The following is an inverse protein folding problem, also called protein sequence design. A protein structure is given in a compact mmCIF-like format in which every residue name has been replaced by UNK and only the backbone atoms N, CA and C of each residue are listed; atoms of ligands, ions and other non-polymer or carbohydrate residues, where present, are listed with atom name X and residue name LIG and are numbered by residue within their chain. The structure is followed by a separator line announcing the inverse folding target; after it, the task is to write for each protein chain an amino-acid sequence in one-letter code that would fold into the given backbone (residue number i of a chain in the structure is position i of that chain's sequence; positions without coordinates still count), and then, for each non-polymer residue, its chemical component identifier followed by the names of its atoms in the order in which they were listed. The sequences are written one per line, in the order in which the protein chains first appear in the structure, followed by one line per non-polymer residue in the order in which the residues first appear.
data_IF_906054783688
#
_entry.id   IF_906054783688
#
_cell.length_a   1.000
_cell.length_b   1.000
_cell.length_c   1.000
_cell.angle_alpha   90.00
_cell.angle_beta   90.00
_cell.angle_gamma   90.00
#
_symmetry.space_group_name_H-M   'P 1'
#
loop_
_entity.id
_entity.type
_entity.pdbx_description
1 polymer ?
#
# COMPACT_ATOMS: atom_id res chain seq x y z
N UNK A 1 -22.70 -31.82 8.08
CA UNK A 1 -22.21 -31.23 9.24
C UNK A 1 -21.34 -31.70 9.81
N UNK A 2 -20.68 -33.33 9.97
CA UNK A 2 -20.01 -34.28 11.05
C UNK A 2 -18.66 -34.03 9.62
N UNK A 3 -18.31 -34.06 8.23
CA UNK A 3 -17.51 -33.67 7.57
C UNK A 3 -17.16 -32.49 7.29
N UNK A 4 -17.76 -31.61 7.24
CA UNK A 4 -17.18 -29.79 7.41
C UNK A 4 -16.85 -29.54 8.60
N UNK A 5 -17.08 -30.22 10.00
CA UNK A 5 -16.04 -30.16 11.60
C UNK A 5 -15.13 -31.02 11.08
N UNK A 6 -15.11 -32.04 10.36
CA UNK A 6 -13.67 -32.98 10.39
C UNK A 6 -12.85 -31.91 9.43
N UNK A 7 -13.20 -31.57 8.81
CA UNK A 7 -12.27 -30.18 7.68
C UNK A 7 -11.65 -29.46 8.29
N UNK A 8 -12.46 -28.46 9.20
CA UNK A 8 -12.58 -27.01 10.01
C UNK A 8 -11.08 -28.17 10.85
N UNK A 9 -11.28 -28.86 11.93
CA UNK A 9 -10.51 -29.56 12.72
C UNK A 9 -9.33 -30.10 12.37
N UNK A 10 -9.07 -30.22 11.03
CA UNK A 10 -7.79 -30.67 10.24
C UNK A 10 -6.96 -29.86 9.89
N UNK A 11 -7.27 -28.58 9.51
CA UNK A 11 -7.11 -27.04 8.99
C UNK A 11 -6.09 -26.59 10.78
N UNK A 12 -7.26 -26.35 11.41
CA UNK A 12 -6.78 -25.97 12.56
C UNK A 12 -5.30 -26.68 13.24
N UNK A 13 -5.55 -28.54 13.23
CA UNK A 13 -4.50 -28.99 13.74
C UNK A 13 -2.87 -28.67 12.63
N UNK A 14 -3.47 -29.06 11.57
CA UNK A 14 -2.10 -28.49 10.41
C UNK A 14 -1.70 -27.15 11.10
N UNK A 15 -2.75 -25.95 11.46
CA UNK A 15 -2.05 -24.74 11.73
C UNK A 15 -1.75 -24.46 12.46
N UNK A 16 -1.80 -25.28 13.55
CA UNK A 16 -1.06 -24.95 14.95
C UNK A 16 0.23 -25.71 15.05
N UNK A 17 0.47 -26.66 14.05
CA UNK A 17 2.12 -27.74 13.43
C UNK A 17 2.79 -26.58 13.08
N UNK A 18 2.06 -25.78 12.03
CA UNK A 18 3.33 -25.05 11.36
C UNK A 18 3.22 -23.81 12.26
N UNK A 19 2.49 -23.01 12.74
CA UNK A 19 2.90 -22.32 14.00
C UNK A 19 4.51 -22.67 14.98
N UNK A 20 3.88 -23.72 15.14
CA UNK A 20 4.92 -24.61 16.68
C UNK A 20 6.41 -25.03 15.79
N UNK A 21 6.14 -25.11 14.54
CA UNK A 21 7.32 -25.63 13.78
C UNK A 21 8.20 -23.94 13.79
N UNK A 22 7.42 -23.24 13.17
CA UNK A 22 8.09 -21.52 13.26
C UNK A 22 8.43 -20.94 14.20
N UNK A 23 7.63 -21.34 15.35
CA UNK A 23 8.06 -20.65 16.79
C UNK A 23 9.30 -21.10 17.01
N UNK A 24 9.50 -22.94 16.85
CA UNK A 24 10.88 -23.68 17.80
C UNK A 24 11.96 -23.08 17.01
N UNK A 25 11.38 -23.77 15.67
CA UNK A 25 12.88 -23.49 14.50
C UNK A 25 13.51 -22.17 14.69
N UNK A 26 12.43 -20.81 14.41
CA UNK A 26 13.35 -19.99 14.72
C UNK A 26 13.79 -19.13 15.45
N UNK A 27 12.97 -19.50 16.88
CA UNK A 27 13.36 -18.98 18.14
C UNK A 27 14.04 -19.46 19.12
N UNK A 28 14.27 -20.69 18.59
CA UNK A 28 15.86 -21.46 19.63
C UNK A 28 17.01 -20.51 19.28
N UNK A 29 17.39 -20.27 20.00
CA UNK A 29 19.32 -19.37 20.40
C UNK A 29 20.12 -20.26 20.12
N UNK A 30 19.72 -21.96 20.15
CA UNK A 30 20.83 -22.55 20.20
C UNK A 30 21.91 -22.33 18.81
N UNK A 31 22.57 -21.96 18.92
CA UNK A 31 23.73 -21.38 18.23
C UNK A 31 24.44 -23.23 17.39
N UNK A 32 23.83 -23.99 17.01
CA UNK A 32 23.52 -24.81 16.27
C UNK A 32 24.30 -25.01 14.77
N UNK A 33 23.56 -23.77 14.18
CA UNK A 33 23.98 -23.62 12.79
C UNK A 33 25.00 -22.00 12.94
N UNK A 34 26.21 -21.95 13.25
CA UNK A 34 27.68 -20.92 12.80
C UNK A 34 27.30 -20.58 11.53
N UNK A 35 26.24 -18.90 11.33
CA UNK A 35 25.93 -18.68 10.33
C UNK A 35 24.90 -18.09 9.20
N UNK A 36 23.89 -19.56 9.90
CA UNK A 36 22.80 -19.49 8.68
C UNK A 36 21.62 -18.02 9.30
N UNK A 37 21.86 -17.94 10.43
CA UNK A 37 20.94 -16.18 10.95
C UNK A 37 21.74 -15.37 10.04
N UNK A 38 22.83 -15.09 9.29
CA UNK A 38 22.94 -13.51 8.68
C UNK A 38 22.68 -13.90 7.65
N UNK A 39 22.21 -14.86 6.85
CA UNK A 39 21.04 -15.02 5.27
C UNK A 39 19.78 -14.66 5.37
N UNK A 40 19.38 -14.97 6.91
CA UNK A 40 17.72 -14.67 7.59
C UNK A 40 17.71 -13.12 7.85
N UNK A 41 18.76 -12.66 8.30
CA UNK A 41 18.91 -11.00 9.10
C UNK A 41 18.53 -10.41 7.53
N UNK A 42 18.23 -9.13 8.31
CA UNK A 42 18.18 -7.58 7.67
C UNK A 42 19.52 -7.22 7.11
N UNK A 43 19.72 -6.59 5.78
CA UNK A 43 21.42 -6.40 5.42
C UNK A 43 21.31 -5.18 5.67
N UNK A 44 22.81 -5.05 6.79
CA UNK A 44 22.90 -3.71 7.42
C UNK A 44 24.81 -3.48 6.93
N UNK A 45 24.85 -3.70 5.34
CA UNK A 45 26.28 -3.36 4.41
C UNK A 45 27.23 -3.64 5.99
N UNK A 46 27.19 -4.82 6.71
CA UNK A 46 27.67 -6.00 7.37
C UNK A 46 28.34 -5.26 8.93
N UNK A 47 27.29 -4.15 8.99
CA UNK A 47 27.15 -4.47 10.80
C UNK A 47 26.22 -4.57 11.31
N UNK A 48 26.21 -4.80 12.76
CA UNK A 48 25.61 -5.51 14.00
C UNK A 48 24.24 -4.74 14.12
N UNK A 49 23.29 -5.15 13.46
CA UNK A 49 21.48 -4.79 13.65
C UNK A 49 21.37 -3.96 15.05
N UNK A 50 21.86 -2.31 15.51
CA UNK A 50 21.59 -2.12 17.19
C UNK A 50 20.65 -1.42 17.40
N UNK A 51 19.30 -1.39 16.51
CA UNK A 51 18.33 -1.08 16.55
C UNK A 51 17.09 -1.60 15.44
N UNK A 52 15.84 -1.15 16.16
CA UNK A 52 14.44 -1.72 14.75
C UNK A 52 14.49 -0.48 13.71
N UNK A 53 14.41 -1.00 12.66
CA UNK A 53 13.96 -0.08 11.50
C UNK A 53 12.94 0.74 11.79
N UNK A 54 12.96 1.51 12.17
CA UNK A 54 11.74 2.48 12.05
C UNK A 54 11.69 3.17 10.82
N UNK A 55 10.78 2.78 10.04
CA UNK A 55 10.53 3.56 9.12
C UNK A 55 9.35 5.22 9.17
N UNK A 56 10.00 6.01 9.82
CA UNK A 56 9.04 7.60 9.45
C UNK A 56 8.66 7.48 8.04
N UNK A 57 7.05 7.22 8.30
CA UNK A 57 6.51 7.64 7.26
C UNK A 57 6.26 9.08 6.74
N UNK A 58 7.22 9.77 6.07
CA UNK A 58 6.85 11.30 5.62
C UNK A 58 5.24 11.84 5.56
N UNK A 59 4.92 12.65 6.11
CA UNK A 59 3.35 13.39 6.17
C UNK A 59 3.32 13.75 4.65
N UNK A 60 4.22 13.71 3.40
CA UNK A 60 4.62 14.28 2.26
C UNK A 60 3.97 13.02 1.37
N UNK A 61 3.92 12.46 1.66
CA UNK A 61 3.82 10.85 0.89
C UNK A 61 2.32 10.68 1.32
N UNK A 62 1.76 10.65 2.46
CA UNK A 62 0.61 11.09 2.74
C UNK A 62 -0.66 11.70 2.23
N UNK A 63 -0.06 13.08 1.94
CA UNK A 63 -1.01 14.21 1.14
C UNK A 63 -0.89 14.20 -0.14
N UNK A 64 0.42 13.19 -1.06
CA UNK A 64 0.10 12.93 -2.25
C UNK A 64 -0.99 11.76 -2.23
N UNK A 65 -0.98 10.79 -1.44
CA UNK A 65 -1.91 9.71 -1.96
C UNK A 65 -3.46 10.08 -1.53
N UNK A 66 -3.88 10.98 -0.84
CA UNK A 66 -5.02 11.65 -0.69
C UNK A 66 -5.26 12.35 -1.92
N UNK A 67 -4.31 13.25 -2.25
CA UNK A 67 -4.70 13.70 -3.39
C UNK A 67 -4.80 12.67 -4.74
N UNK A 68 -4.22 11.55 -5.00
CA UNK A 68 -4.56 11.04 -5.85
C UNK A 68 -5.41 10.26 -6.13
N UNK A 69 -6.01 10.22 -5.14
CA UNK A 69 -7.39 8.93 -4.70
C UNK A 69 -8.22 10.24 -5.41
N UNK A 70 -8.40 11.46 -5.08
CA UNK A 70 -9.31 12.41 -5.13
C UNK A 70 -9.33 13.02 -6.40
N UNK A 71 -8.29 13.28 -7.39
CA UNK A 71 -7.88 12.79 -8.80
C UNK A 71 -8.39 11.71 -9.55
N UNK A 72 -8.13 10.85 -9.09
CA UNK A 72 -9.11 9.45 -9.74
C UNK A 72 -10.57 9.62 -9.94
N UNK A 73 -10.87 10.45 -9.25
CA UNK A 73 -12.66 9.95 -8.98
C UNK A 73 -12.82 11.12 -9.67
N UNK A 74 -12.39 12.49 -9.88
CA UNK A 74 -12.41 13.19 -10.60
C UNK A 74 -12.23 12.82 -12.02
N UNK A 75 -11.32 12.13 -12.72
CA UNK A 75 -11.20 11.69 -14.05
C UNK A 75 -12.12 10.80 -14.40
N UNK A 76 -12.25 9.70 -13.31
CA UNK A 76 -13.98 8.72 -13.26
C UNK A 76 -15.06 9.26 -13.67
N UNK A 77 -15.40 10.55 -13.25
CA UNK A 77 -16.32 10.72 -13.67
C UNK A 77 -16.18 11.73 -15.24
N UNK A 78 -15.17 12.46 -15.82
CA UNK A 78 -14.77 12.77 -16.75
C UNK A 78 -15.29 11.55 -17.76
N UNK A 79 -14.89 9.98 -17.71
CA UNK A 79 -14.73 9.21 -18.45
C UNK A 79 -16.06 9.01 -18.64
N UNK A 80 -17.29 9.91 -18.61
CA UNK A 80 -18.47 9.53 -18.74
C UNK A 80 -19.32 10.39 -20.15
N UNK A 81 -18.12 10.99 -20.59
CA UNK A 81 -18.43 12.04 -21.29
C UNK A 81 -18.24 11.37 -22.98
N UNK A 82 -17.53 10.96 -23.34
CA UNK A 82 -17.88 10.27 -24.54
C UNK A 82 -18.62 9.80 -25.07
N UNK A 83 -19.50 8.56 -23.86
CA UNK A 83 -20.60 7.92 -23.38
C UNK A 83 -21.72 8.53 -24.30
N UNK A 84 -21.83 10.04 -23.92
CA UNK A 84 -22.87 10.76 -24.36
C UNK A 84 -23.37 11.08 -25.54
N UNK A 85 -22.22 11.48 -26.92
CA UNK A 85 -22.80 11.22 -28.00
C UNK A 85 -22.24 12.90 -28.55
N UNK A 86 -22.51 13.48 -29.27
CA UNK A 86 -21.76 14.68 -30.10
C UNK A 86 -22.46 15.51 -29.77
N UNK A 87 -24.07 15.37 -29.56
CA UNK A 87 -24.93 16.94 -29.64
C UNK A 87 -25.54 17.07 -28.15
N UNK A 88 -24.48 17.80 -27.14
CA UNK A 88 -25.37 17.98 -26.10
C UNK A 88 -24.86 19.22 -25.14
N UNK A 89 -26.31 19.90 -24.83
CA UNK A 89 -26.08 20.61 -24.01
C UNK A 89 -24.95 20.53 -22.66
N UNK A 90 -24.62 19.39 -22.19
CA UNK A 90 -24.03 19.24 -21.01
C UNK A 90 -22.73 19.71 -21.74
N UNK A 91 -22.35 19.62 -22.57
CA UNK A 91 -21.14 19.97 -23.15
C UNK A 91 -19.97 21.03 -22.11
N UNK A 92 -21.06 22.45 -22.04
CA UNK A 92 -20.45 23.28 -21.26
C UNK A 92 -20.21 23.04 -19.70
N UNK A 93 -20.73 22.09 -19.15
CA UNK A 93 -20.53 21.56 -17.57
C UNK A 93 -19.52 20.95 -17.96
N UNK A 94 -19.23 20.21 -18.38
CA UNK A 94 -17.83 19.25 -18.92
C UNK A 94 -17.06 19.94 -18.90
N UNK A 95 -16.65 21.00 -19.69
CA UNK A 95 -15.84 22.14 -19.87
C UNK A 95 -15.57 22.98 -18.69
N UNK A 96 -16.61 23.35 -18.18
CA UNK A 96 -16.32 24.31 -17.12
C UNK A 96 -15.93 23.35 -15.41
N UNK A 97 -16.41 22.01 -15.58
CA UNK A 97 -15.39 20.92 -14.47
C UNK A 97 -13.75 20.85 -15.06
N UNK A 98 -13.80 20.84 -16.43
CA UNK A 98 -11.92 21.21 -16.90
C UNK A 98 -11.01 21.85 -16.05
N UNK A 99 -12.07 23.04 -16.61
CA UNK A 99 -11.36 24.53 -15.85
C UNK A 99 -11.08 24.25 -14.65
N UNK A 100 -12.00 24.24 -13.72
CA UNK A 100 -12.22 23.77 -12.41
C UNK A 100 -10.79 22.89 -12.21
N UNK A 101 -10.75 21.40 -12.15
CA UNK A 101 -9.88 20.28 -12.08
C UNK A 101 -8.24 20.80 -12.45
N UNK A 102 -8.26 21.98 -13.63
CA UNK A 102 -7.10 22.37 -14.14
C UNK A 102 -6.68 23.55 -13.12
N UNK A 103 -7.62 23.88 -12.50
CA UNK A 103 -7.30 25.49 -11.34
C UNK A 103 -6.63 24.70 -9.99
N UNK A 104 -7.52 23.64 -9.79
CA UNK A 104 -7.01 22.54 -8.79
C UNK A 104 -6.07 22.17 -8.71
N UNK A 105 -5.34 21.62 -9.45
CA UNK A 105 -4.32 21.18 -10.06
C UNK A 105 -3.00 22.14 -9.90
N UNK A 106 -2.98 23.32 -10.68
CA UNK A 106 -2.49 24.29 -10.28
C UNK A 106 -2.08 25.03 -9.00
N UNK A 107 -3.49 25.21 -8.15
CA UNK A 107 -3.16 25.74 -6.75
C UNK A 107 -2.24 24.49 -6.25
N UNK A 108 -2.45 23.22 -6.24
CA UNK A 108 -2.00 21.97 -5.72
C UNK A 108 -0.25 22.43 -5.24
N UNK A 109 -0.02 22.35 -6.73
CA UNK A 109 1.55 22.80 -7.65
C UNK A 109 2.39 23.99 -7.02
N UNK A 110 1.29 25.19 -6.82
CA UNK A 110 1.77 26.36 -6.10
C UNK A 110 2.27 25.94 -4.24
N UNK A 111 1.09 25.49 -3.56
CA UNK A 111 1.35 25.10 -2.31
C UNK A 111 2.77 24.18 -2.68
N UNK A 112 3.10 23.42 -3.84
CA UNK A 112 4.18 22.82 -2.71
C UNK A 112 4.05 21.00 -2.76
N UNK A 113 2.84 20.79 -2.87
CA UNK A 113 2.60 19.23 -1.91
C UNK A 113 3.08 18.30 -2.76
N UNK A 114 3.34 19.05 -4.45
CA UNK A 114 3.58 17.92 -5.55
C UNK A 114 5.40 17.70 -5.48
N UNK A 115 6.24 18.81 -4.00
CA UNK A 115 7.57 18.96 -4.28
C UNK A 115 8.26 17.84 -3.48
N UNK A 116 9.00 16.99 -4.13
CA UNK A 116 10.04 16.12 -3.38
C UNK A 116 10.99 16.73 -2.44
N UNK A 117 10.62 17.19 -1.30
CA UNK A 117 11.98 17.80 -0.21
C UNK A 117 12.60 16.49 0.46
N UNK A 118 13.71 16.08 -0.26
CA UNK A 118 14.34 14.84 0.70
C UNK A 118 14.18 15.25 1.95
#
# INVERSE_FOLDING_TARGET
MLHFFSLVLLFLIVFFLVAFCHMFVWNLDLGVFPGERSWVSSFECGFLSQRVVENYFSYTYFILLVFFVVFDLEVSLLLNMPLQGVLYKNLLCYLGFLVLLGFGFLMEIRRGYVRWSY
#
